data_IF_346120695883
#
_entry.id   IF_346120695883
#
_cell.length_a   1.000
_cell.length_b   1.000
_cell.length_c   1.000
_cell.angle_alpha   90.00
_cell.angle_beta   90.00
_cell.angle_gamma   90.00
#
_symmetry.space_group_name_H-M   'P 1'
#
loop_
_entity.id
_entity.type
_entity.pdbx_description
1 polymer ?
#
# COMPACT_ATOMS: atom_id res chain seq x y z
N UNK A 1 4.78 14.18 30.16
CA UNK A 1 3.78 15.02 30.46
C UNK A 1 4.19 15.28 32.01
N UNK A 2 5.20 14.67 33.00
CA UNK A 2 5.77 14.81 34.29
C UNK A 2 6.96 16.31 34.30
N UNK A 3 7.75 16.35 33.50
CA UNK A 3 8.82 17.22 33.36
C UNK A 3 8.47 18.77 34.08
N UNK A 4 7.31 19.62 33.24
CA UNK A 4 7.04 21.26 33.18
C UNK A 4 6.41 21.50 34.16
N UNK A 5 5.83 20.72 35.38
CA UNK A 5 4.31 20.80 36.12
C UNK A 5 5.05 22.01 37.32
N UNK A 6 6.63 22.11 37.25
CA UNK A 6 7.12 22.71 38.20
C UNK A 6 7.27 24.21 37.89
N UNK A 7 7.19 24.63 36.60
CA UNK A 7 6.96 25.88 36.21
C UNK A 7 5.46 26.78 36.60
N UNK A 8 4.75 25.94 36.84
CA UNK A 8 3.61 26.81 36.67
C UNK A 8 3.13 27.01 38.32
N UNK A 9 3.66 26.57 39.22
CA UNK A 9 3.21 26.84 40.32
C UNK A 9 3.47 28.40 40.89
N UNK A 10 2.18 28.62 41.90
CA UNK A 10 2.10 30.29 42.09
C UNK A 10 2.44 30.00 43.44
N UNK A 11 3.87 29.70 44.04
CA UNK A 11 3.91 29.60 45.55
C UNK A 11 4.21 31.21 46.09
N UNK A 12 3.38 31.38 47.02
CA UNK A 12 3.63 32.75 47.63
C UNK A 12 5.03 33.07 47.97
N UNK A 13 5.85 34.10 47.75
CA UNK A 13 7.25 33.76 48.44
C UNK A 13 7.26 34.98 49.27
N UNK A 14 8.08 34.50 50.51
CA UNK A 14 8.68 35.27 51.83
C UNK A 14 8.20 36.38 51.89
N UNK A 15 8.96 37.21 50.25
CA UNK A 15 8.28 38.45 50.09
C UNK A 15 7.02 38.96 50.34
N UNK A 16 5.99 38.56 49.74
CA UNK A 16 4.91 38.67 49.56
C UNK A 16 4.04 38.58 50.76
N UNK A 17 4.42 37.55 51.56
CA UNK A 17 3.87 37.06 53.09
C UNK A 17 4.03 37.86 53.90
N UNK A 18 5.89 38.75 54.00
CA UNK A 18 6.23 39.48 54.88
C UNK A 18 5.49 41.29 54.76
N UNK A 19 5.20 41.41 53.16
CA UNK A 19 4.33 42.39 53.07
C UNK A 19 3.04 42.45 53.47
N UNK A 20 2.23 41.27 52.97
CA UNK A 20 0.67 41.00 53.71
C UNK A 20 0.87 41.16 55.58
N UNK A 21 1.61 40.65 56.13
CA UNK A 21 1.83 41.13 57.17
C UNK A 21 2.43 42.20 58.32
N UNK A 22 3.23 43.09 57.14
CA UNK A 22 3.10 44.48 57.12
C UNK A 22 1.97 45.70 57.25
N UNK A 23 1.10 45.20 55.62
CA UNK A 23 -0.14 45.53 55.66
C UNK A 23 -0.99 45.58 56.83
N UNK A 24 -1.19 44.20 57.21
CA UNK A 24 -2.20 44.00 58.25
C UNK A 24 -1.58 44.82 59.72
N UNK A 25 -0.49 44.51 60.03
CA UNK A 25 0.33 45.50 61.11
C UNK A 25 -0.59 46.93 60.78
N UNK A 26 0.11 47.58 60.11
CA UNK A 26 -0.14 48.81 59.38
C UNK A 26 -1.92 49.85 60.08
N UNK A 27 -2.87 48.17 58.90
CA UNK A 27 -4.35 48.66 59.59
C UNK A 27 -4.55 48.50 60.63
N UNK A 28 -4.25 47.40 61.71
CA UNK A 28 -4.04 46.95 62.57
C UNK A 28 -4.13 48.26 64.09
N UNK A 29 -2.35 48.96 63.58
CA UNK A 29 -2.20 50.27 64.03
C UNK A 29 -3.32 51.47 63.98
N UNK A 30 -3.52 51.74 62.93
CA UNK A 30 -4.54 52.88 62.34
C UNK A 30 -5.39 53.31 63.92
N UNK A 31 -5.75 52.48 64.11
CA UNK A 31 -6.71 52.57 65.03
C UNK A 31 -6.08 53.21 66.75
N UNK A 32 -4.55 53.13 66.84
CA UNK A 32 -3.94 53.32 67.98
C UNK A 32 -3.38 54.62 67.43
N UNK A 33 -2.77 54.68 66.30
CA UNK A 33 -2.31 55.69 65.98
C UNK A 33 -2.52 57.50 66.76
N UNK A 34 -3.91 57.93 66.74
CA UNK A 34 -3.91 58.63 67.34
C UNK A 34 -3.72 59.57 68.72
N UNK A 35 -4.51 57.83 69.50
CA UNK A 35 -3.57 58.23 71.28
C UNK A 35 -2.33 58.26 71.38
N UNK A 36 -1.69 57.48 70.48
CA UNK A 36 0.02 57.50 70.63
C UNK A 36 0.63 59.10 70.18
N UNK A 37 -0.23 59.51 69.01
CA UNK A 37 0.64 60.44 68.80
C UNK A 37 0.04 61.76 69.32
N UNK A 38 -0.86 61.85 69.78
CA UNK A 38 -1.74 62.71 70.68
C UNK A 38 -1.45 62.78 72.26
N UNK A 39 -0.88 61.52 72.70
CA UNK A 39 -0.55 61.26 74.22
C UNK A 39 0.81 61.42 74.78
N UNK A 40 1.20 63.22 74.47
CA UNK A 40 2.08 63.70 75.35
C UNK A 40 1.66 65.33 75.17
N UNK A 41 1.83 65.75 76.14
CA UNK A 41 1.65 67.37 75.76
C UNK A 41 3.07 68.14 76.35
N UNK A 42 3.60 68.12 74.69
CA UNK A 42 4.77 69.18 74.40
C UNK A 42 4.71 70.31 74.20
N UNK A 43 3.65 70.70 73.48
CA UNK A 43 2.74 71.67 73.15
C UNK A 43 1.51 72.32 73.78
N UNK A 44 1.71 72.39 75.02
CA UNK A 44 0.11 73.46 75.65
C UNK A 44 -0.35 74.66 74.75
N UNK A 45 -1.30 74.47 74.68
CA UNK A 45 -2.20 75.10 73.91
C UNK A 45 -2.94 75.04 72.64
N UNK A 46 -3.85 73.83 72.31
CA UNK A 46 -5.26 74.22 71.75
C UNK A 46 -6.62 73.65 72.08
N UNK A 47 -7.43 74.33 72.68
CA UNK A 47 -8.47 73.73 72.92
C UNK A 47 -9.20 73.09 72.01
N UNK A 48 -9.94 72.10 71.96
CA UNK A 48 -10.78 70.84 70.73
C UNK A 48 -11.97 71.25 71.45
N UNK A 49 -12.45 72.07 71.31
CA UNK A 49 -14.03 72.72 71.80
C UNK A 49 -15.11 72.45 70.30
N UNK A 50 -14.23 72.11 69.11
CA UNK A 50 -15.59 71.53 68.27
C UNK A 50 -15.24 70.35 67.36
N UNK A 51 -16.13 69.27 67.42
CA UNK A 51 -16.15 68.02 67.33
C UNK A 51 -15.81 68.00 65.69
N UNK A 52 -15.50 68.98 64.54
CA UNK A 52 -14.60 69.06 63.42
C UNK A 52 -13.62 68.68 63.77
N UNK A 53 -12.69 69.38 64.58
CA UNK A 53 -11.40 69.26 64.85
C UNK A 53 -11.18 68.52 65.57
N UNK A 54 -11.59 67.91 66.20
CA UNK A 54 -10.65 66.21 66.62
C UNK A 54 -11.09 65.32 65.53
N UNK A 55 -12.27 65.19 65.41
CA UNK A 55 -12.65 64.12 63.88
C UNK A 55 -11.20 64.66 62.92
N UNK A 56 -10.70 65.88 62.25
CA UNK A 56 -10.27 65.92 61.78
C UNK A 56 -8.28 65.30 61.79
N UNK A 57 -8.29 65.28 63.35
CA UNK A 57 -7.09 64.85 63.97
C UNK A 57 -6.60 63.43 63.82
N UNK A 58 -7.92 62.65 64.06
CA UNK A 58 -8.33 61.61 64.19
C UNK A 58 -8.39 60.90 62.58
N UNK A 59 -8.86 61.45 61.89
CA UNK A 59 -8.74 61.31 60.29
C UNK A 59 -7.45 61.29 59.70
N UNK A 60 -6.72 62.29 60.05
CA UNK A 60 -5.18 62.77 59.42
C UNK A 60 -4.39 61.74 60.27
N UNK A 61 -4.45 61.67 61.36
CA UNK A 61 -3.60 60.38 61.88
C UNK A 61 -3.76 58.68 61.88
N UNK A 62 -4.98 58.34 61.16
CA UNK A 62 -5.30 57.40 60.84
C UNK A 62 -4.87 57.19 59.65
N UNK A 63 -5.68 57.96 58.78
CA UNK A 63 -5.44 57.84 57.12
C UNK A 63 -4.28 57.43 56.70
N UNK A 64 -3.10 57.95 57.27
CA UNK A 64 -1.80 57.47 56.24
C UNK A 64 -1.86 56.27 56.36
N UNK A 65 -1.82 55.43 57.52
CA UNK A 65 -1.88 53.91 58.10
C UNK A 65 -2.63 53.06 57.21
N UNK A 66 -3.99 53.70 56.92
CA UNK A 66 -4.82 52.83 56.52
C UNK A 66 -4.52 53.29 54.94
N UNK A 67 -4.53 53.85 54.09
CA UNK A 67 -4.02 54.21 52.70
C UNK A 67 -2.70 53.58 52.01
N UNK A 68 -1.65 53.59 53.57
CA UNK A 68 -0.47 52.87 52.99
C UNK A 68 -0.58 51.31 52.99
N UNK A 69 -1.62 50.58 53.60
CA UNK A 69 -2.20 49.13 54.36
C UNK A 69 -2.77 49.02 52.63
N UNK A 70 -3.42 49.72 52.25
CA UNK A 70 -4.60 49.82 50.74
C UNK A 70 -3.80 49.35 49.58
N UNK A 71 -2.48 50.44 49.51
CA UNK A 71 -1.83 50.39 48.30
C UNK A 71 -0.50 49.32 48.72
N UNK A 72 -0.54 48.86 49.92
CA UNK A 72 0.23 47.12 49.75
C UNK A 72 -0.45 46.16 48.95
N UNK A 73 -1.68 46.45 49.58
CA UNK A 73 -2.40 45.00 49.52
C UNK A 73 -2.96 45.03 48.00
N UNK A 74 -3.57 46.34 47.34
CA UNK A 74 -4.00 46.54 45.85
C UNK A 74 -2.28 46.26 45.14
N UNK A 75 -1.36 46.87 45.74
CA UNK A 75 -0.16 46.25 44.52
C UNK A 75 0.19 44.72 44.58
N UNK A 76 -0.51 44.28 45.89
CA UNK A 76 0.06 42.82 45.37
C UNK A 76 -0.95 41.86 44.97
N UNK A 77 -2.08 42.59 44.89
CA UNK A 77 -3.69 42.24 43.86
C UNK A 77 -3.12 42.35 42.68
N UNK A 78 -2.75 43.82 42.12
CA UNK A 78 -2.43 43.70 40.94
C UNK A 78 -1.01 42.96 40.46
N UNK A 79 0.02 42.25 40.95
CA UNK A 79 1.09 41.51 41.09
C UNK A 79 0.55 40.32 40.84
N UNK A 80 -0.47 39.63 41.91
CA UNK A 80 -0.49 38.22 41.72
C UNK A 80 -1.93 38.16 40.46
N UNK A 81 -2.11 39.29 39.97
CA UNK A 81 -2.86 39.27 38.53
C UNK A 81 -1.84 38.97 36.98
N UNK A 82 -1.08 40.17 37.50
CA UNK A 82 0.10 40.23 36.46
C UNK A 82 0.68 38.66 36.35
N UNK A 83 0.99 37.85 36.99
CA UNK A 83 1.87 36.79 36.92
C UNK A 83 0.58 35.50 36.40
N UNK A 84 -0.32 35.90 37.00
CA UNK A 84 -1.61 34.65 36.50
C UNK A 84 -1.67 35.35 34.99
N UNK A 85 -1.50 36.24 34.88
CA UNK A 85 -1.84 36.37 33.23
C UNK A 85 -0.07 35.99 32.20
N UNK A 86 1.17 36.23 33.07
CA UNK A 86 1.63 35.62 32.42
C UNK A 86 1.97 33.94 32.10
N UNK A 87 1.63 33.50 33.63
CA UNK A 87 1.17 31.97 33.48
C UNK A 87 0.09 31.61 32.20
N UNK A 88 -1.13 32.30 32.51
CA UNK A 88 -1.70 32.18 31.03
C UNK A 88 -1.32 32.14 29.80
N UNK A 89 -0.77 32.56 29.53
CA UNK A 89 -0.11 33.28 27.86
C UNK A 89 0.98 32.10 27.56
N UNK A 90 1.86 31.65 28.87
CA UNK A 90 2.54 30.58 28.82
C UNK A 90 1.96 28.99 28.29
N UNK A 91 0.64 28.59 29.10
CA UNK A 91 0.03 27.75 29.06
C UNK A 91 -0.67 27.68 27.71
N UNK A 92 -1.23 28.95 27.39
CA UNK A 92 -1.84 28.84 25.92
C UNK A 92 -0.71 28.77 24.74
N UNK A 93 0.21 28.98 25.09
CA UNK A 93 1.49 29.23 23.87
C UNK A 93 1.67 27.37 23.98
N UNK A 94 2.19 26.83 24.86
CA UNK A 94 2.43 25.36 25.12
C UNK A 94 1.09 24.53 24.57
N UNK A 95 -0.27 25.19 25.03
CA UNK A 95 -1.61 24.33 24.05
C UNK A 95 -1.65 24.46 22.79
N UNK A 96 -1.14 25.78 22.11
CA UNK A 96 -1.23 25.81 20.59
C UNK A 96 -0.08 25.01 19.80
N UNK A 97 1.59 25.06 20.79
CA UNK A 97 2.48 24.05 20.35
C UNK A 97 1.76 22.44 20.22
N UNK A 98 1.59 22.00 21.09
CA UNK A 98 1.00 20.63 21.01
C UNK A 98 -0.26 20.64 19.98
N UNK A 99 -1.18 21.48 19.98
CA UNK A 99 -2.35 21.13 18.63
C UNK A 99 -1.51 21.12 17.53
N UNK A 100 -0.97 22.19 17.38
CA UNK A 100 -0.40 21.99 16.29
C UNK A 100 0.76 20.46 16.03
N UNK A 101 1.09 20.38 16.70
CA UNK A 101 1.46 18.92 16.68
C UNK A 101 1.38 17.58 16.05
N UNK A 102 -0.25 17.75 17.00
CA UNK A 102 -1.32 17.04 16.99
C UNK A 102 -2.42 17.21 15.54
N UNK A 103 -2.13 18.41 14.88
CA UNK A 103 -2.82 18.81 13.87
C UNK A 103 -1.91 17.69 12.56
N UNK A 104 -0.62 18.54 12.66
CA UNK A 104 0.02 17.90 11.07
C UNK A 104 0.43 16.46 11.74
N UNK A 105 0.21 15.47 12.85
CA UNK A 105 0.06 14.14 12.90
C UNK A 105 -0.81 13.28 12.19
N UNK A 106 -2.07 14.45 12.49
CA UNK A 106 -3.43 14.08 11.66
C UNK A 106 -3.33 13.68 10.55
N UNK A 107 -2.77 15.14 9.58
CA UNK A 107 -2.63 15.61 8.69
C UNK A 107 -1.81 14.85 7.60
N UNK A 108 -0.98 14.07 8.83
CA UNK A 108 -0.19 13.12 8.14
C UNK A 108 -0.61 11.73 7.83
N UNK A 109 -1.30 11.78 9.04
CA UNK A 109 -1.62 10.09 9.19
C UNK A 109 -3.09 10.18 7.97
N UNK A 110 -3.92 10.82 7.46
CA UNK A 110 -4.81 11.15 6.45
C UNK A 110 -4.59 11.25 5.28
N UNK A 111 -3.23 12.00 4.66
CA UNK A 111 -2.59 11.85 3.30
C UNK A 111 -1.95 10.93 3.25
N UNK A 112 -1.87 9.38 4.42
CA UNK A 112 -1.11 8.39 4.21
C UNK A 112 -2.57 7.47 3.73
N UNK A 113 -3.74 7.38 4.42
CA UNK A 113 -4.95 6.99 4.48
C UNK A 113 -5.58 7.13 2.94
N UNK A 114 -5.81 8.45 2.31
CA UNK A 114 -6.27 9.12 1.42
C UNK A 114 -5.30 8.58 0.38
N UNK A 115 -3.54 8.26 0.01
CA UNK A 115 -3.44 7.31 -0.91
C UNK A 115 -3.30 6.15 -0.77
N UNK A 116 -3.65 5.17 0.74
CA UNK A 116 -4.14 3.76 0.28
C UNK A 116 -5.27 3.45 -0.19
N UNK A 117 -6.06 4.23 -0.01
CA UNK A 117 -8.01 4.72 -0.62
C UNK A 117 -7.53 4.75 -2.24
N UNK A 118 -7.15 6.03 -2.83
CA UNK A 118 -7.02 6.00 -4.26
C UNK A 118 -5.84 4.52 -4.64
N UNK A 119 -5.10 4.45 -3.85
CA UNK A 119 -4.32 2.58 -4.53
C UNK A 119 -5.83 2.22 -4.53
N UNK A 120 -6.24 1.37 -3.71
CA UNK A 120 -7.21 0.45 -3.53
C UNK A 120 -8.14 0.52 -4.59
N UNK A 121 -9.01 2.16 -4.67
CA UNK A 121 -9.78 2.43 -5.98
C UNK A 121 -8.91 1.76 -6.93
N UNK A 122 -7.78 2.30 -7.27
CA UNK A 122 -7.32 2.44 -8.95
C UNK A 122 -7.04 0.84 -9.18
N UNK A 123 -6.92 -0.33 -7.56
CA UNK A 123 -6.37 -1.71 -8.23
C UNK A 123 -7.74 -2.00 -8.66
N UNK A 124 -8.93 -2.26 -8.14
CA UNK A 124 -9.89 -2.75 -7.95
C UNK A 124 -10.94 -2.13 -9.19
N UNK A 125 -10.69 -0.63 -10.26
CA UNK A 125 -10.93 -0.71 -10.84
C UNK A 125 -9.97 -0.87 -11.98
N UNK A 126 -9.09 -1.17 -12.34
CA UNK A 126 -8.14 -2.05 -13.00
C UNK A 126 -8.60 -3.94 -13.17
N UNK A 127 -9.00 -4.07 -11.78
CA UNK A 127 -9.60 -5.40 -11.75
C UNK A 127 -11.31 -5.72 -12.17
N UNK A 128 -11.82 -4.86 -11.97
CA UNK A 128 -13.17 -4.42 -13.03
C UNK A 128 -13.05 -4.71 -14.19
N UNK A 129 -11.91 -3.86 -15.07
CA UNK A 129 -11.69 -3.90 -16.43
C UNK A 129 -11.15 -5.13 -16.71
N UNK A 130 -10.16 -5.60 -16.11
CA UNK A 130 -9.53 -7.06 -16.37
C UNK A 130 -10.81 -7.79 -16.70
N UNK A 131 -11.61 -7.74 -15.78
CA UNK A 131 -12.63 -9.17 -16.30
C UNK A 131 -13.84 -8.45 -17.01
N UNK A 132 -13.74 -6.99 -17.30
CA UNK A 132 -14.64 -6.93 -18.96
C UNK A 132 -13.85 -7.48 -19.94
N UNK A 133 -12.85 -7.52 -19.88
CA UNK A 133 -11.74 -7.75 -21.21
C UNK A 133 -12.19 -9.30 -21.32
N UNK A 134 -11.96 -10.23 -20.33
CA UNK A 134 -12.12 -11.05 -20.34
C UNK A 134 -13.78 -11.74 -20.71
N UNK A 135 -14.72 -10.97 -19.91
CA UNK A 135 -16.13 -10.94 -20.56
C UNK A 135 -16.95 -10.67 -21.48
N UNK A 136 -15.58 -9.87 -22.83
CA UNK A 136 -16.06 -9.43 -23.82
C UNK A 136 -15.03 -10.44 -25.08
N UNK A 137 -13.95 -11.16 -24.38
CA UNK A 137 -13.25 -11.74 -25.20
C UNK A 137 -14.03 -12.95 -25.89
N UNK A 138 -14.14 -12.81 -27.54
CA UNK A 138 -14.22 -13.75 -28.31
C UNK A 138 -13.68 -14.08 -29.17
N UNK A 139 -13.34 -15.48 -29.46
CA UNK A 139 -12.31 -15.40 -30.42
C UNK A 139 -13.30 -16.82 -31.70
N UNK A 140 -12.44 -17.18 -32.79
CA UNK A 140 -12.70 -17.98 -33.74
C UNK A 140 -12.04 -19.52 -33.77
N UNK A 141 -12.92 -20.79 -32.59
CA UNK A 141 -12.03 -22.04 -32.53
C UNK A 141 -11.88 -22.23 -34.41
N UNK A 142 -10.20 -22.97 -34.39
CA UNK A 142 -9.53 -22.98 -35.64
C UNK A 142 -10.16 -24.48 -35.85
N UNK A 143 -10.11 -25.21 -34.52
CA UNK A 143 -10.77 -26.19 -35.14
C UNK A 143 -11.83 -27.25 -35.55
N UNK A 144 -12.84 -26.11 -35.13
CA UNK A 144 -14.15 -26.18 -35.87
C UNK A 144 -15.23 -25.00 -36.08
N UNK A 145 -14.31 -23.98 -35.96
CA UNK A 145 -15.09 -22.74 -36.57
C UNK A 145 -16.10 -21.74 -36.10
N UNK A 146 -16.55 -22.25 -34.91
CA UNK A 146 -16.94 -22.03 -33.92
C UNK A 146 -16.33 -20.50 -33.17
N UNK A 147 -17.27 -19.63 -33.11
CA UNK A 147 -17.14 -18.84 -32.11
C UNK A 147 -17.27 -19.09 -30.36
N UNK A 148 -16.06 -18.62 -30.07
CA UNK A 148 -16.22 -19.23 -28.23
C UNK A 148 -15.76 -17.79 -27.88
N UNK A 149 -16.74 -17.72 -26.44
CA UNK A 149 -16.32 -16.60 -25.90
C UNK A 149 -16.03 -16.91 -24.38
N UNK A 150 -15.42 -15.55 -23.31
CA UNK A 150 -15.51 -15.46 -22.25
C UNK A 150 -14.24 -16.55 -21.74
N UNK A 151 -14.53 -17.69 -20.66
CA UNK A 151 -13.52 -18.03 -20.00
C UNK A 151 -13.09 -19.69 -20.84
N UNK A 152 -13.93 -19.84 -21.50
CA UNK A 152 -13.93 -21.04 -22.77
C UNK A 152 -13.52 -20.53 -23.59
N UNK A 153 -12.70 -19.35 -24.52
CA UNK A 153 -12.01 -19.32 -25.18
C UNK A 153 -10.73 -19.57 -24.67
N UNK A 154 -9.96 -18.76 -23.28
CA UNK A 154 -8.53 -19.45 -23.06
C UNK A 154 -8.44 -20.97 -22.95
N UNK A 155 -9.60 -21.76 -22.20
CA UNK A 155 -9.84 -23.37 -22.71
C UNK A 155 -9.25 -23.95 -24.30
N UNK A 156 -9.64 -23.46 -24.84
CA UNK A 156 -9.87 -23.57 -26.48
C UNK A 156 -8.50 -22.77 -27.12
N UNK A 157 -7.96 -21.58 -26.61
CA UNK A 157 -6.78 -21.69 -27.25
C UNK A 157 -5.94 -22.09 -26.58
N UNK A 158 -5.61 -22.38 -25.15
CA UNK A 158 -4.40 -23.60 -24.35
C UNK A 158 -4.83 -24.94 -25.51
N UNK A 159 -5.78 -25.29 -25.77
CA UNK A 159 -5.99 -26.83 -26.17
C UNK A 159 -5.42 -26.63 -28.00
N UNK A 160 -5.89 -25.44 -28.40
CA UNK A 160 -5.23 -25.54 -29.90
C UNK A 160 -3.63 -24.83 -30.37
N UNK A 161 -3.37 -25.03 -29.08
CA UNK A 161 -1.51 -24.23 -28.85
C UNK A 161 -1.16 -25.68 -28.54
N UNK A 162 -1.79 -26.62 -28.08
CA UNK A 162 -1.19 -28.07 -27.20
C UNK A 162 -1.19 -28.74 -28.52
N UNK A 163 -2.06 -28.72 -29.24
CA UNK A 163 -2.44 -29.44 -30.59
C UNK A 163 -1.37 -28.70 -31.60
N UNK A 164 -1.18 -27.55 -31.91
CA UNK A 164 -0.20 -26.93 -32.80
C UNK A 164 1.20 -27.34 -32.43
N UNK A 165 1.51 -27.48 -31.10
CA UNK A 165 2.64 -27.79 -30.78
C UNK A 165 3.08 -29.43 -30.88
N UNK A 166 2.04 -30.65 -30.86
CA UNK A 166 1.95 -32.18 -31.36
C UNK A 166 2.17 -31.86 -32.53
N UNK A 167 2.09 -30.95 -33.96
CA UNK A 167 2.09 -31.23 -35.23
C UNK A 167 3.33 -30.40 -35.69
N UNK A 168 3.59 -29.55 -35.21
CA UNK A 168 4.78 -28.95 -35.35
C UNK A 168 6.69 -29.59 -35.37
N UNK A 169 6.97 -30.41 -36.29
CA UNK A 169 8.15 -30.40 -36.15
C UNK A 169 9.01 -30.03 -37.00
N UNK A 170 9.99 -29.16 -36.68
CA UNK A 170 10.93 -28.99 -37.84
C UNK A 170 12.39 -29.78 -37.41
N UNK A 171 12.61 -30.05 -38.60
CA UNK A 171 14.02 -30.96 -38.90
C UNK A 171 15.51 -29.97 -38.52
N UNK A 172 16.30 -30.69 -37.51
CA UNK A 172 17.38 -30.57 -37.32
C UNK A 172 17.22 -28.78 -35.99
N UNK A 173 15.92 -28.33 -35.88
CA UNK A 173 16.10 -27.36 -34.84
C UNK A 173 15.96 -27.83 -33.47
N UNK A 174 16.42 -27.54 -32.31
CA UNK A 174 16.30 -27.53 -31.24
C UNK A 174 14.99 -27.56 -30.70
N UNK A 175 14.19 -27.94 -29.77
CA UNK A 175 12.94 -27.41 -29.34
C UNK A 175 12.51 -26.08 -28.86
N UNK A 176 13.97 -25.65 -28.50
CA UNK A 176 13.47 -24.06 -28.03
C UNK A 176 13.07 -23.11 -29.04
N UNK A 177 13.52 -23.74 -30.49
CA UNK A 177 13.47 -22.68 -31.42
C UNK A 177 12.59 -22.76 -32.03
N UNK A 178 11.38 -24.49 -32.01
CA UNK A 178 10.41 -24.49 -32.68
C UNK A 178 9.44 -24.03 -31.31
N UNK A 179 9.69 -24.41 -30.59
CA UNK A 179 8.36 -23.11 -29.45
C UNK A 179 8.31 -21.97 -29.38
N UNK A 180 9.49 -21.61 -30.11
CA UNK A 180 9.46 -19.98 -30.27
C UNK A 180 8.33 -19.68 -31.35
N UNK A 181 9.03 -20.38 -32.81
CA UNK A 181 8.37 -20.29 -33.46
C UNK A 181 6.94 -20.69 -33.79
N UNK A 182 6.53 -21.83 -32.95
CA UNK A 182 5.15 -22.33 -32.62
C UNK A 182 4.41 -21.13 -31.90
N UNK A 183 4.70 -20.78 -30.82
CA UNK A 183 3.94 -19.63 -30.04
C UNK A 183 3.72 -18.11 -30.92
N UNK A 184 4.97 -18.06 -32.01
CA UNK A 184 4.98 -16.93 -33.10
C UNK A 184 3.33 -17.13 -33.68
N UNK A 185 3.65 -17.89 -34.81
CA UNK A 185 2.18 -18.19 -35.23
C UNK A 185 1.06 -18.43 -34.07
N UNK A 186 1.30 -19.11 -33.03
CA UNK A 186 0.08 -18.94 -32.25
C UNK A 186 -0.62 -17.69 -31.78
N UNK A 187 0.35 -16.86 -31.87
CA UNK A 187 0.11 -15.30 -31.43
C UNK A 187 0.00 -14.61 -32.79
N UNK A 188 0.73 -14.59 -33.64
CA UNK A 188 0.30 -13.73 -34.63
C UNK A 188 -0.42 -14.42 -35.87
N UNK A 189 -0.69 -15.19 -36.33
CA UNK A 189 -1.23 -16.30 -36.87
C UNK A 189 -0.34 -16.63 -38.66
N UNK A 190 -0.78 -17.03 -39.54
CA UNK A 190 -0.12 -17.52 -40.60
C UNK A 190 0.07 -16.12 -41.25
N UNK A 191 -0.86 -15.34 -41.53
CA UNK A 191 -0.78 -14.23 -42.47
C UNK A 191 -0.12 -12.87 -41.81
N UNK A 192 1.05 -12.83 -41.72
CA UNK A 192 1.62 -11.47 -40.81
C UNK A 192 2.51 -11.94 -41.59
N UNK A 193 2.43 -10.54 -42.09
CA UNK A 193 3.89 -9.99 -42.85
C UNK A 193 5.60 -10.15 -42.08
N UNK A 194 5.25 -10.82 -41.68
CA UNK A 194 6.20 -10.97 -40.23
C UNK A 194 7.31 -12.72 -40.56
N UNK A 195 6.18 -13.34 -41.28
CA UNK A 195 6.89 -14.85 -41.31
C UNK A 195 6.67 -14.88 -42.76
N UNK A 196 8.24 -15.38 -42.75
CA UNK A 196 8.69 -15.85 -44.34
C UNK A 196 8.05 -17.50 -43.97
N UNK A 197 7.04 -17.36 -45.09
CA UNK A 197 6.47 -19.02 -44.95
C UNK A 197 7.65 -19.82 -45.68
N UNK A 198 8.01 -19.37 -46.54
CA UNK A 198 8.90 -19.97 -47.71
C UNK A 198 9.72 -21.07 -47.04
N UNK A 199 10.71 -20.49 -45.87
CA UNK A 199 11.76 -20.80 -45.36
C UNK A 199 11.41 -21.89 -44.40
N UNK A 200 9.78 -22.40 -44.14
CA UNK A 200 9.64 -23.49 -43.05
C UNK A 200 8.64 -23.98 -43.74
N UNK A 201 8.45 -24.43 -44.58
CA UNK A 201 7.59 -25.46 -45.91
C UNK A 201 7.19 -26.60 -45.21
N UNK A 202 8.57 -27.28 -45.09
CA UNK A 202 8.37 -28.96 -45.30
C UNK A 202 7.71 -29.29 -43.98
N UNK A 203 8.10 -28.58 -42.94
CA UNK A 203 7.61 -28.28 -40.92
C UNK A 203 5.97 -28.05 -41.45
N UNK A 204 5.56 -26.99 -42.16
CA UNK A 204 4.13 -26.39 -42.27
C UNK A 204 3.41 -27.69 -43.13
N UNK A 205 3.82 -28.45 -44.12
CA UNK A 205 2.76 -29.39 -44.77
C UNK A 205 2.06 -30.76 -43.90
N UNK A 206 3.12 -31.01 -42.39
CA UNK A 206 2.27 -31.61 -41.83
C UNK A 206 1.21 -31.61 -41.03
N UNK A 207 1.92 -30.13 -40.67
CA UNK A 207 0.29 -29.40 -39.67
C UNK A 207 -0.51 -29.32 -40.79
N UNK A 208 -1.03 -28.97 -42.10
CA UNK A 208 -1.72 -28.72 -43.17
C UNK A 208 -2.28 -30.11 -43.63
N UNK A 209 -1.58 -30.90 -44.03
CA UNK A 209 -1.75 -32.46 -44.15
C UNK A 209 -2.45 -32.97 -43.03
N UNK A 210 -2.16 -32.43 -42.02
CA UNK A 210 -2.65 -33.15 -40.73
C UNK A 210 -1.82 -34.57 -40.44
N UNK A 211 -2.33 -35.56 -39.26
CA UNK A 211 -1.72 -36.88 -39.11
C UNK A 211 -2.50 -37.94 -40.22
N UNK A 212 -1.26 -38.44 -40.92
CA UNK A 212 -2.07 -39.56 -41.53
C UNK A 212 -3.13 -40.33 -41.03
N UNK A 213 -4.14 -40.98 -41.03
CA UNK A 213 -5.33 -41.66 -40.55
C UNK A 213 -6.03 -41.62 -39.83
N UNK A 214 -7.11 -41.74 -39.79
CA UNK A 214 -8.33 -41.83 -39.30
C UNK A 214 -9.19 -40.88 -37.85
N UNK A 215 -9.02 -40.41 -37.03
CA UNK A 215 -9.37 -40.30 -36.05
C UNK A 215 -10.51 -38.36 -35.94
N UNK A 216 -9.97 -37.95 -37.16
CA UNK A 216 -10.75 -36.37 -37.00
C UNK A 216 -11.22 -36.09 -38.27
N UNK A 217 -12.33 -35.87 -38.04
CA UNK A 217 -13.80 -35.33 -38.83
C UNK A 217 -13.19 -34.23 -39.89
N UNK A 218 -12.58 -33.38 -39.25
CA UNK A 218 -11.83 -32.30 -40.20
C UNK A 218 -10.09 -31.85 -40.25
N UNK A 219 -9.43 -31.60 -41.46
CA UNK A 219 -8.22 -31.34 -41.71
C UNK A 219 -8.39 -29.99 -40.81
N UNK A 220 -7.26 -29.66 -40.14
CA UNK A 220 -7.41 -28.20 -39.49
C UNK A 220 -6.31 -27.45 -40.69
N UNK A 221 -7.13 -26.53 -41.34
CA UNK A 221 -6.25 -25.60 -42.27
C UNK A 221 -5.79 -24.60 -41.78
N UNK A 222 -5.14 -24.09 -41.07
CA UNK A 222 -4.20 -23.29 -40.62
C UNK A 222 -3.85 -22.26 -41.75
N UNK A 223 -4.19 -22.22 -43.10
CA UNK A 223 -3.85 -20.83 -43.63
C UNK A 223 -4.50 -19.79 -43.34
N UNK A 224 -5.69 -19.92 -43.02
CA UNK A 224 -6.58 -18.68 -43.04
C UNK A 224 -6.50 -18.68 -41.47
N UNK A 225 -5.50 -18.84 -40.52
CA UNK A 225 -5.66 -18.92 -39.16
C UNK A 225 -4.93 -17.51 -38.38
N UNK A 226 -5.50 -16.32 -38.09
CA UNK A 226 -5.20 -15.48 -37.35
C UNK A 226 -4.40 -15.07 -36.37
N UNK A 227 -4.08 -16.21 -35.93
CA UNK A 227 -3.38 -16.04 -34.30
C UNK A 227 -4.40 -15.57 -33.75
N UNK A 228 -4.02 -15.23 -32.22
CA UNK A 228 -4.16 -14.39 -31.30
C UNK A 228 -4.10 -13.74 -30.62
N UNK A 229 -3.32 -12.64 -30.87
CA UNK A 229 -2.70 -11.61 -30.61
C UNK A 229 -3.79 -10.38 -30.36
N UNK A 230 -4.75 -10.14 -31.04
CA UNK A 230 -5.68 -9.58 -30.69
C UNK A 230 -6.42 -9.54 -29.40
N UNK A 231 -6.91 -10.92 -28.89
CA UNK A 231 -7.23 -11.79 -27.77
C UNK A 231 -6.38 -11.46 -26.47
N UNK A 232 -5.32 -12.41 -26.57
CA UNK A 232 -4.23 -12.46 -25.70
C UNK A 232 -3.31 -11.20 -25.60
N UNK A 233 -2.80 -9.94 -26.74
CA UNK A 233 -2.09 -8.89 -26.36
C UNK A 233 -2.86 -7.95 -25.33
N UNK A 234 -4.11 -7.75 -25.78
CA UNK A 234 -4.72 -6.59 -24.87
C UNK A 234 -5.16 -6.82 -23.32
N UNK A 235 -5.33 -8.76 -22.92
CA UNK A 235 -5.29 -9.22 -21.85
C UNK A 235 -4.28 -9.33 -21.21
N UNK A 236 -2.93 -9.88 -21.76
CA UNK A 236 -1.50 -9.99 -21.08
C UNK A 236 -0.86 -8.55 -20.54
N UNK A 237 -1.43 -7.68 -21.55
CA UNK A 237 -0.53 -5.83 -21.17
C UNK A 237 -1.36 -5.91 -20.02
N UNK A 238 -2.49 -5.83 -19.74
CA UNK A 238 -3.64 -5.43 -18.72
C UNK A 238 -2.96 -6.03 -17.49
N UNK A 239 -2.50 -7.50 -17.22
CA UNK A 239 -2.66 -8.40 -16.55
C UNK A 239 -1.38 -8.16 -15.43
N UNK A 240 -0.50 -7.76 -16.69
CA UNK A 240 0.80 -7.12 -16.01
C UNK A 240 1.63 -6.32 -15.81
N UNK A 241 0.34 -5.15 -16.32
CA UNK A 241 0.62 -3.44 -15.59
C UNK A 241 -0.48 -3.69 -14.01
N UNK A 242 -1.32 -4.23 -14.21
CA UNK A 242 -1.95 -4.60 -12.96
C UNK A 242 -0.95 -5.34 -11.53
N UNK A 243 -0.36 -6.51 -12.22
CA UNK A 243 0.63 -7.25 -11.48
C UNK A 243 1.67 -5.92 -10.92
N UNK A 244 2.96 -5.23 -12.28
CA UNK A 244 3.83 -4.38 -11.66
C UNK A 244 3.08 -2.70 -11.08
N UNK A 245 1.42 -2.67 -10.78
CA UNK A 245 1.04 -1.62 -9.68
C UNK A 245 0.94 -2.11 -8.88
N UNK A 246 0.95 -3.08 -8.23
CA UNK A 246 1.18 -3.62 -6.71
C UNK A 246 2.17 -4.01 -7.23
N UNK A 247 2.72 -4.74 -7.43
CA UNK A 247 4.88 -4.95 -7.08
C UNK A 247 5.60 -4.10 -6.89
N UNK A 248 5.26 -2.46 -7.78
CA UNK A 248 6.27 -1.51 -7.54
C UNK A 248 5.52 -0.51 -7.05
N UNK A 249 4.64 -0.38 -6.44
CA UNK A 249 3.87 0.40 -5.20
C UNK A 249 4.58 1.18 -4.73
N UNK A 250 4.47 2.35 -4.46
CA UNK A 250 5.30 3.09 -3.04
C UNK A 250 4.27 3.83 -2.28
N UNK A 251 3.04 3.23 -2.33
CA UNK A 251 1.62 3.20 -0.99
C UNK A 251 1.62 2.21 -0.39
N UNK A 252 2.02 0.75 -0.82
CA UNK A 252 1.91 -0.70 -0.61
C UNK A 252 3.15 -1.16 -0.79
N UNK A 253 4.10 -1.04 0.33
CA UNK A 253 5.68 -1.36 -0.04
C UNK A 253 5.99 -3.04 1.02
N UNK A 254 4.83 -3.17 1.79
CA UNK A 254 5.15 -4.48 2.23
C UNK A 254 4.93 -5.56 1.60
N UNK A 255 5.77 -6.66 1.37
CA UNK A 255 4.92 -8.19 1.22
C UNK A 255 3.95 -8.51 1.09
N UNK A 256 3.37 -8.53 2.44
CA UNK A 256 2.57 -9.09 2.97
C UNK A 256 1.29 -8.32 2.38
N UNK A 257 0.97 -7.18 2.49
CA UNK A 257 0.05 -6.35 1.84
C UNK A 257 -0.04 -6.41 0.34
N UNK A 258 1.70 -6.19 -0.55
CA UNK A 258 1.37 -6.66 -2.01
C UNK A 258 0.92 -8.15 -2.17
N UNK A 259 0.73 -8.88 -1.80
CA UNK A 259 0.18 -10.20 -1.66
C UNK A 259 -0.93 -9.96 -1.26
N UNK A 260 -1.13 -9.74 -0.65
CA UNK A 260 -3.32 -9.35 -0.43
C UNK A 260 -4.08 -9.08 -1.73
N UNK A 261 -3.55 -7.88 -2.43
CA UNK A 261 -4.20 -7.49 -3.42
C UNK A 261 -3.62 -8.64 -4.80
N UNK A 262 -2.16 -9.38 -4.65
CA UNK A 262 -1.87 -9.90 -5.99
C UNK A 262 -2.88 -11.40 -5.57
N UNK A 263 -2.75 -11.38 -4.59
CA UNK A 263 -3.66 -13.15 -4.05
C UNK A 263 -5.12 -13.00 -4.80
N UNK A 264 -5.63 -11.53 -4.72
CA UNK A 264 -6.77 -11.37 -4.94
C UNK A 264 -7.10 -11.45 -6.43
N UNK A 265 -6.38 -10.97 -7.20
CA UNK A 265 -6.00 -10.37 -8.77
C UNK A 265 -6.13 -12.23 -9.57
N UNK A 266 -4.99 -13.18 -8.73
CA UNK A 266 -5.40 -14.54 -9.21
C UNK A 266 -5.92 -15.07 -8.72
N UNK A 267 -7.57 -14.60 -7.77
CA UNK A 267 -7.89 -15.28 -7.72
C UNK A 267 -8.94 -15.39 -8.56
N UNK A 268 -9.16 -14.14 -9.35
CA UNK A 268 -9.88 -14.20 -10.61
C UNK A 268 -9.27 -15.11 -12.10
N UNK A 269 -8.45 -15.75 -11.84
CA UNK A 269 -7.60 -16.10 -13.06
C UNK A 269 -7.72 -17.65 -13.28
N UNK A 270 -8.66 -18.08 -14.16
CA UNK A 270 -8.64 -19.58 -14.26
C UNK A 270 -7.25 -20.29 -14.49
N UNK A 271 -7.19 -21.65 -14.60
CA UNK A 271 -6.08 -22.32 -14.64
C UNK A 271 -5.64 -22.29 -16.09
N UNK A 272 -6.22 -22.45 -17.29
CA UNK A 272 -6.21 -22.18 -18.54
C UNK A 272 -5.58 -20.99 -19.10
N UNK A 273 -6.01 -19.83 -18.30
CA UNK A 273 -5.39 -18.34 -18.04
C UNK A 273 -3.75 -18.42 -17.76
N UNK A 274 -3.93 -19.00 -16.54
CA UNK A 274 -2.31 -19.34 -15.76
C UNK A 274 -1.20 -20.12 -16.91
N UNK A 275 -2.16 -20.97 -17.47
CA UNK A 275 -1.33 -22.05 -18.51
C UNK A 275 -1.06 -21.20 -19.93
N UNK A 276 -1.95 -20.35 -20.12
CA UNK A 276 -1.38 -19.41 -21.62
C UNK A 276 -0.15 -18.20 -20.96
N UNK A 277 -0.28 -18.06 -19.91
CA UNK A 277 0.82 -16.93 -19.60
C UNK A 277 2.24 -17.38 -19.01
N UNK A 278 2.12 -19.10 -18.69
CA UNK A 278 3.10 -19.63 -18.48
C UNK A 278 3.76 -19.87 -20.27
N UNK A 279 2.79 -20.29 -20.61
CA UNK A 279 3.60 -20.50 -22.39
C UNK A 279 4.04 -18.96 -23.22
N UNK A 280 2.98 -17.93 -22.69
CA UNK A 280 3.17 -16.53 -22.45
C UNK A 280 5.09 -16.44 -22.64
N UNK A 281 5.02 -16.64 -20.91
CA UNK A 281 6.55 -15.97 -20.50
C UNK A 281 7.56 -17.59 -21.31
N UNK A 282 7.40 -18.64 -21.83
CA UNK A 282 8.41 -19.47 -21.93
C UNK A 282 8.84 -19.00 -23.66
N UNK A 283 8.42 -18.33 -24.24
CA UNK A 283 8.67 -18.11 -25.57
C UNK A 283 10.08 -16.95 -25.12
N UNK A 284 9.77 -16.53 -24.03
CA UNK A 284 10.88 -15.26 -23.66
C UNK A 284 10.37 -13.70 -24.67
N UNK A 285 10.51 -13.93 -25.90
CA UNK A 285 10.13 -12.92 -26.81
C UNK A 285 9.10 -11.79 -26.64
N UNK A 286 8.17 -12.31 -25.88
CA UNK A 286 6.92 -11.98 -25.76
C UNK A 286 6.50 -12.01 -24.10
N UNK A 287 6.94 -12.67 -23.26
CA UNK A 287 6.23 -12.80 -21.89
C UNK A 287 7.84 -13.04 -20.67
N UNK A 288 9.11 -12.65 -21.52
CA UNK A 288 10.08 -12.75 -20.58
C UNK A 288 10.29 -11.83 -19.61
N UNK A 289 8.67 -11.13 -19.65
CA UNK A 289 9.32 -9.95 -18.27
C UNK A 289 8.68 -10.87 -17.20
N UNK A 290 7.84 -11.25 -17.25
CA UNK A 290 7.26 -12.07 -16.47
C UNK A 290 7.86 -12.79 -15.35
N UNK A 291 8.73 -12.88 -15.79
CA UNK A 291 10.03 -13.52 -14.95
C UNK A 291 11.96 -13.84 -15.41
N UNK A 292 12.23 -12.92 -15.19
CA UNK A 292 13.40 -12.73 -15.74
C UNK A 292 14.50 -11.85 -14.68
N UNK A 293 15.71 -10.63 -14.75
CA UNK A 293 16.68 -11.06 -13.83
C UNK A 293 16.17 -9.27 -13.01
N UNK A 294 15.02 -8.72 -13.63
CA UNK A 294 14.71 -7.21 -13.32
C UNK A 294 13.23 -7.83 -12.32
N UNK A 295 12.22 -8.77 -12.66
CA UNK A 295 11.07 -9.16 -12.73
C UNK A 295 10.43 -10.35 -12.04
N UNK A 296 10.31 -10.50 -11.04
CA UNK A 296 10.38 -12.20 -10.33
C UNK A 296 8.85 -12.46 -9.37
N UNK A 297 7.85 -12.35 -10.96
CA UNK A 297 6.19 -12.27 -10.53
C UNK A 297 5.86 -13.67 -10.59
N UNK A 298 6.74 -14.61 -11.00
CA UNK A 298 5.97 -16.26 -11.27
C UNK A 298 6.86 -16.66 -9.56
N UNK A 299 8.17 -16.29 -9.43
CA UNK A 299 8.59 -16.92 -8.18
C UNK A 299 8.32 -15.82 -7.01
N UNK A 300 8.40 -14.67 -6.60
CA UNK A 300 8.28 -13.78 -5.81
C UNK A 300 6.75 -13.96 -5.32
N UNK A 301 5.44 -13.61 -6.37
CA UNK A 301 4.06 -13.06 -6.22
C UNK A 301 3.58 -14.60 -6.74
N UNK A 302 4.09 -15.78 -7.23
CA UNK A 302 3.22 -16.64 -7.25
C UNK A 302 2.00 -16.39 -8.17
N UNK A 303 2.22 -15.63 -9.22
CA UNK A 303 0.89 -15.43 -10.18
C UNK A 303 0.18 -16.44 -11.00
N UNK A 304 0.91 -17.15 -10.95
CA UNK A 304 0.64 -18.74 -11.88
C UNK A 304 0.34 -19.60 -10.36
N UNK A 305 0.39 -19.70 -9.02
CA UNK A 305 0.17 -20.58 -8.64
C UNK A 305 -0.76 -21.98 -8.74
N UNK A 306 -1.46 -21.92 -9.40
CA UNK A 306 -2.52 -22.32 -9.77
C UNK A 306 -1.93 -23.79 -11.29
N UNK A 307 -0.98 -23.36 -11.64
CA UNK A 307 -0.82 -23.93 -12.82
C UNK A 307 -1.00 -25.54 -12.83
N UNK A 308 -1.94 -26.04 -13.93
CA UNK A 308 -2.36 -27.27 -14.03
C UNK A 308 -1.58 -27.97 -14.63
N UNK A 309 -0.08 -28.51 -13.99
CA UNK A 309 0.96 -29.42 -14.76
C UNK A 309 0.37 -30.08 -15.96
N UNK A 310 -0.41 -31.12 -15.76
CA UNK A 310 -1.16 -31.81 -16.09
C UNK A 310 -1.79 -31.47 -17.35
N UNK A 311 -2.18 -30.53 -17.61
CA UNK A 311 -2.35 -29.94 -18.73
C UNK A 311 -2.04 -28.96 -19.82
N UNK A 312 -0.22 -29.20 -18.96
CA UNK A 312 1.04 -28.92 -20.16
C UNK A 312 1.02 -29.64 -21.35
N UNK A 313 1.74 -29.42 -22.28
CA UNK A 313 2.33 -30.08 -23.30
C UNK A 313 3.57 -30.94 -22.67
N UNK A 314 3.38 -32.19 -22.87
CA UNK A 314 4.29 -32.94 -22.44
C UNK A 314 5.49 -33.22 -22.89
N UNK A 315 6.57 -32.28 -22.66
CA UNK A 315 7.93 -32.38 -23.56
C UNK A 315 8.67 -31.97 -22.08
N UNK A 316 9.98 -32.41 -22.28
CA UNK A 316 11.05 -32.40 -21.22
C UNK A 316 11.56 -30.90 -21.27
N UNK A 317 11.56 -30.07 -22.30
CA UNK A 317 11.73 -28.67 -22.30
C UNK A 317 10.75 -27.82 -21.18
N UNK A 318 9.55 -28.08 -21.31
CA UNK A 318 8.28 -27.59 -20.34
C UNK A 318 8.50 -28.19 -18.75
N UNK A 319 8.70 -29.36 -18.95
CA UNK A 319 8.53 -29.90 -17.34
C UNK A 319 10.10 -29.15 -16.86
N UNK A 320 11.04 -29.09 -17.57
CA UNK A 320 12.99 -28.15 -17.63
C UNK A 320 12.04 -27.02 -16.80
N UNK A 321 11.59 -25.90 -17.48
CA UNK A 321 11.13 -24.91 -17.01
C UNK A 321 10.19 -25.01 -15.81
N UNK A 322 8.93 -25.39 -15.63
CA UNK A 322 8.06 -25.12 -14.48
C UNK A 322 9.17 -26.02 -13.04
N UNK A 323 10.79 -26.76 -13.78
CA UNK A 323 11.13 -27.43 -12.23
C UNK A 323 12.22 -26.35 -11.92
N UNK A 324 12.71 -25.35 -13.19
CA UNK A 324 13.32 -24.49 -12.86
C UNK A 324 13.31 -23.41 -12.35
N UNK A 325 11.73 -23.24 -12.51
CA UNK A 325 10.87 -22.27 -11.34
C UNK A 325 10.49 -22.20 -10.15
N UNK A 326 10.22 -23.73 -9.78
CA UNK A 326 10.16 -24.12 -8.81
C UNK A 326 11.74 -24.30 -7.64
N UNK A 327 13.40 -24.43 -8.60
CA UNK A 327 14.30 -24.72 -7.91
C UNK A 327 14.82 -23.17 -7.98
N UNK A 328 14.25 -22.25 -8.82
CA UNK A 328 14.78 -20.70 -8.11
C UNK A 328 13.91 -19.79 -6.83
N UNK A 329 12.85 -20.49 -6.80
CA UNK A 329 11.34 -20.38 -5.82
C UNK A 329 12.26 -20.67 -4.45
N UNK A 330 12.57 -22.33 -4.75
CA UNK A 330 13.60 -22.49 -3.32
C UNK A 330 14.56 -22.99 -3.05
N UNK A 331 15.31 -21.55 -3.75
CA UNK A 331 16.74 -20.64 -3.36
C UNK A 331 16.25 -20.21 -1.92
N UNK A 332 14.98 -19.20 -2.06
CA UNK A 332 14.39 -18.39 -1.06
C UNK A 332 13.23 -18.63 -0.71
N UNK A 333 12.74 -19.66 0.15
CA UNK A 333 11.29 -20.24 -0.40
C UNK A 333 10.55 -19.15 0.82
N UNK A 334 9.25 -19.26 0.67
CA UNK A 334 8.08 -18.48 1.28
C UNK A 334 7.81 -19.89 2.45
N UNK A 335 6.47 -19.53 3.25
CA UNK A 335 5.91 -20.66 4.46
C UNK A 335 5.32 -21.64 3.10
N UNK A 336 4.32 -21.22 2.07
CA UNK A 336 3.92 -22.04 1.40
C UNK A 336 4.27 -22.22 0.12
N UNK A 337 4.56 -23.36 -0.77
CA UNK A 337 5.39 -24.13 -1.64
C UNK A 337 4.72 -23.11 -3.35
N UNK A 338 5.57 -22.90 -4.18
CA UNK A 338 5.32 -22.44 -5.53
C UNK A 338 4.24 -22.51 -6.29
N UNK A 339 3.53 -23.92 -6.52
CA UNK A 339 2.73 -24.21 -6.92
C UNK A 339 1.19 -25.23 -6.22
N UNK A 340 0.10 -24.76 -6.48
CA UNK A 340 -0.81 -25.75 -5.72
C UNK A 340 -0.60 -27.52 -5.72
N UNK A 341 -0.37 -27.90 -6.81
CA UNK A 341 0.20 -29.40 -7.16
C UNK A 341 1.10 -29.79 -6.04
N UNK A 342 2.28 -29.27 -5.63
CA UNK A 342 3.08 -29.44 -4.72
C UNK A 342 2.52 -29.83 -3.27
N UNK A 343 1.17 -29.46 -2.94
CA UNK A 343 0.65 -30.01 -1.37
C UNK A 343 1.73 -29.12 -0.39
N UNK A 344 2.10 -30.04 0.30
CA UNK A 344 2.74 -29.95 1.28
C UNK A 344 4.02 -29.84 1.56
N UNK A 345 4.60 -30.28 0.06
CA UNK A 345 5.92 -30.91 -0.23
C UNK A 345 6.57 -29.66 -1.36
N UNK A 346 7.00 -29.03 -0.56
CA UNK A 346 7.77 -27.37 -1.50
C UNK A 346 8.77 -27.88 -2.39
N UNK A 347 9.29 -29.46 -2.33
CA UNK A 347 10.48 -29.98 -3.59
C UNK A 347 9.61 -30.89 -4.48
N UNK A 348 8.58 -30.84 -4.16
CA UNK A 348 7.91 -32.10 -5.23
C UNK A 348 7.68 -31.11 -6.64
N UNK A 349 8.86 -31.77 -7.98
CA UNK A 349 8.72 -31.38 -9.27
C UNK A 349 7.92 -32.14 -10.40
N UNK A 350 7.76 -31.33 -11.17
CA UNK A 350 6.54 -32.12 -12.36
C UNK A 350 7.47 -33.37 -13.17
N UNK A 351 7.07 -34.77 -13.00
CA UNK A 351 7.55 -35.57 -13.86
C UNK A 351 7.86 -35.41 -14.72
N UNK A 352 9.48 -35.80 -15.25
CA UNK A 352 9.80 -36.11 -16.58
C UNK A 352 9.53 -36.85 -17.39
N UNK A 353 9.32 -36.62 -19.04
CA UNK A 353 8.19 -37.49 -19.60
C UNK A 353 9.42 -38.78 -19.90
N UNK A 354 9.28 -39.35 -19.00
CA UNK A 354 9.85 -41.02 -19.61
C UNK A 354 10.09 -41.19 -20.68
N UNK A 355 10.72 -41.58 -20.99
CA UNK A 355 10.90 -42.69 -22.71
C UNK A 355 9.59 -43.34 -22.47
N UNK A 356 8.58 -43.49 -22.85
CA UNK A 356 7.40 -43.74 -23.18
C UNK A 356 6.72 -43.38 -24.78
N UNK A 357 7.23 -43.93 -25.29
CA UNK A 357 7.13 -43.83 -26.90
C UNK A 357 6.11 -43.48 -27.31
N UNK A 358 6.11 -42.57 -27.85
CA UNK A 358 4.82 -41.55 -28.80
C UNK A 358 3.46 -42.21 -29.03
N UNK A 359 3.61 -43.48 -29.03
CA UNK A 359 2.67 -44.87 -29.72
C UNK A 359 1.83 -45.11 -29.04
N UNK A 360 1.25 -44.32 -27.24
CA UNK A 360 0.13 -45.29 -26.65
C UNK A 360 -0.74 -43.76 -26.22
N UNK A 361 -0.56 -42.58 -26.97
CA UNK A 361 -0.91 -41.53 -26.12
C UNK A 361 -1.90 -40.68 -27.31
N UNK A 362 -2.70 -41.89 -28.14
CA UNK A 362 -3.23 -41.21 -29.48
C UNK A 362 -4.10 -42.62 -29.62
#
# INVERSE_FOLDING_TARGET
MQANNKNYQTNLTPLIIALLVLAALLFLFAPFSPLVFTSAPSLKYLPYTTTGQIGDTIGGLMSPFINLSAVIVTGLAFYMQYRANKLQVDIFTDQIKQTERQFKQEQLYQEKQNRIQQFESQFFEMLRLHKANVDELTITSVVNGNPVSKRQAFVTMADEFKTFLSYIKFEHLPFIDEYKHAFEIFFWGFNSDYIDIDSLSHSWSRIIDGPNERDYAHPIDFREYKGYSSALGHYFRHLFLMVKFVAYSDVITDYNSQMKYLKILRAQLSNHEQILLFYNWLSEGYGGAWENEENHFFTKYKIIHNLWVGELFQHQYIVDAVNGLIDKYNRNPKETPLFEFQGNDGTLKMKSVGNRSLSNLF
#
